data_IF_658982891991
#
_entry.id   IF_658982891991
#
_cell.length_a   1.000
_cell.length_b   1.000
_cell.length_c   1.000
_cell.angle_alpha   90.00
_cell.angle_beta   90.00
_cell.angle_gamma   90.00
#
_symmetry.space_group_name_H-M   'P 1'
#
loop_
_entity.id
_entity.type
_entity.pdbx_description
1 polymer ?
#
# COMPACT_ATOMS: atom_id res chain seq x y z
N UNK A 1 -0.27 17.62 2.68
CA UNK A 1 -0.06 16.88 4.13
C UNK A 1 0.96 15.65 4.38
N UNK A 2 2.18 15.60 4.81
CA UNK A 2 2.90 14.47 5.06
C UNK A 2 2.58 13.54 5.80
N UNK A 3 2.42 12.28 5.32
CA UNK A 3 1.66 11.33 6.29
C UNK A 3 2.77 10.10 6.30
N UNK A 4 3.42 9.78 7.72
CA UNK A 4 4.28 9.16 8.30
C UNK A 4 3.97 7.81 8.96
N UNK A 5 3.75 6.77 8.01
CA UNK A 5 3.72 5.57 8.63
C UNK A 5 4.95 4.81 9.10
N UNK A 6 5.29 4.54 10.29
CA UNK A 6 6.48 3.48 10.88
C UNK A 6 6.35 1.95 10.64
N UNK A 7 7.12 1.53 9.96
CA UNK A 7 7.02 0.14 9.88
C UNK A 7 8.05 -0.48 10.82
N UNK A 8 7.84 -1.28 11.69
CA UNK A 8 8.35 -2.42 12.21
C UNK A 8 8.63 -3.79 11.67
N UNK A 9 9.68 -4.48 11.63
CA UNK A 9 10.02 -6.11 11.01
C UNK A 9 9.72 -6.74 12.20
N UNK A 10 9.14 -8.07 12.17
CA UNK A 10 9.36 -9.10 13.33
C UNK A 10 10.33 -10.19 12.55
N UNK A 11 10.73 -10.58 12.96
CA UNK A 11 11.65 -11.99 12.76
C UNK A 11 11.20 -13.02 11.27
N UNK A 12 9.88 -13.09 11.66
CA UNK A 12 8.63 -14.09 10.77
C UNK A 12 8.35 -13.23 10.18
N UNK A 13 8.66 -12.17 8.83
CA UNK A 13 8.20 -12.07 7.66
C UNK A 13 7.60 -11.40 7.77
N UNK A 14 7.19 -10.71 8.40
CA UNK A 14 5.59 -9.78 8.55
C UNK A 14 6.51 -7.89 8.93
N UNK A 15 5.89 -7.11 8.19
CA UNK A 15 6.07 -5.85 8.91
C UNK A 15 4.78 -5.06 9.69
N UNK A 16 4.93 -4.13 10.53
CA UNK A 16 3.94 -3.66 11.03
C UNK A 16 4.11 -2.15 11.08
N UNK A 17 3.00 -1.83 10.33
CA UNK A 17 2.73 -0.66 10.51
C UNK A 17 1.98 0.55 11.45
N UNK A 18 2.20 1.64 12.02
CA UNK A 18 1.45 2.64 12.84
C UNK A 18 1.43 3.97 12.08
N UNK A 19 0.73 4.87 12.59
CA UNK A 19 0.86 6.41 11.91
C UNK A 19 1.87 7.40 13.37
N UNK A 20 2.37 7.78 13.08
CA UNK A 20 3.38 9.18 13.70
C UNK A 20 2.77 10.20 12.88
N UNK A 21 2.51 11.10 13.74
CA UNK A 21 2.25 12.79 13.81
C UNK A 21 4.27 12.82 13.90
N UNK A 22 3.92 14.11 13.01
CA UNK A 22 5.23 15.26 13.48
C UNK A 22 5.30 15.84 14.22
N UNK A 23 6.11 15.93 15.31
CA UNK A 23 6.36 16.36 16.57
C UNK A 23 5.19 16.87 17.35
N UNK A 24 4.65 15.44 17.33
CA UNK A 24 3.73 15.08 18.65
C UNK A 24 3.38 13.76 18.78
N UNK A 25 2.34 13.18 19.90
CA UNK A 25 1.95 11.52 19.58
C UNK A 25 0.31 11.31 19.32
N UNK A 26 0.07 10.99 18.24
CA UNK A 26 -0.92 10.78 17.61
C UNK A 26 -2.05 10.30 18.58
N UNK A 27 -3.20 10.14 19.34
CA UNK A 27 -4.42 9.96 19.53
C UNK A 27 -4.61 8.19 19.24
N UNK A 28 -4.81 7.61 19.87
CA UNK A 28 -5.43 5.82 19.49
C UNK A 28 -6.49 5.87 18.29
N UNK A 29 -7.48 6.65 18.52
CA UNK A 29 -8.51 6.99 17.40
C UNK A 29 -7.73 7.65 16.09
N UNK A 30 -6.90 8.56 16.33
CA UNK A 30 -6.50 9.12 14.89
C UNK A 30 -5.43 8.10 14.39
N UNK A 31 -4.53 7.48 15.44
CA UNK A 31 -4.01 6.35 14.49
C UNK A 31 -5.05 5.17 13.79
N UNK A 32 -6.11 4.56 14.16
CA UNK A 32 -7.03 3.88 14.08
C UNK A 32 -7.57 4.81 12.41
N UNK A 33 -8.07 5.60 12.14
CA UNK A 33 -8.30 6.56 11.65
C UNK A 33 -7.54 6.39 10.24
N UNK A 34 -6.19 6.82 10.52
CA UNK A 34 -5.06 6.95 9.16
C UNK A 34 -4.50 5.13 8.73
N UNK A 35 -4.44 4.36 10.00
CA UNK A 35 -4.38 3.13 9.25
C UNK A 35 -5.22 2.41 8.70
N UNK A 36 -6.70 2.57 9.08
CA UNK A 36 -7.90 1.91 8.31
C UNK A 36 -7.99 3.09 6.71
N UNK A 37 -7.46 3.88 6.49
CA UNK A 37 -7.47 4.57 5.17
C UNK A 37 -6.49 4.32 4.09
N UNK A 38 -5.25 3.92 4.77
CA UNK A 38 -4.13 3.15 3.97
C UNK A 38 -5.11 1.02 3.99
N UNK A 39 -5.45 0.36 4.78
CA UNK A 39 -6.37 -0.49 4.06
C UNK A 39 -7.45 -0.77 3.33
N UNK A 40 -8.05 0.36 3.36
CA UNK A 40 -9.27 1.05 2.35
C UNK A 40 -8.59 1.31 0.96
N UNK A 41 -7.19 1.90 1.25
CA UNK A 41 -6.93 1.98 -0.37
C UNK A 41 -5.76 0.50 -0.60
N UNK A 42 -5.24 0.23 0.08
CA UNK A 42 -4.94 -0.81 -0.71
C UNK A 42 -6.02 -2.47 -0.86
N UNK A 43 -7.03 -2.11 -0.44
CA UNK A 43 -8.34 -2.96 -1.08
C UNK A 43 -8.63 -2.34 -2.00
N UNK A 44 -9.06 -1.10 -2.31
CA UNK A 44 -9.60 -0.59 -3.40
C UNK A 44 -9.07 -0.93 -4.92
N UNK A 45 -7.30 -0.69 -4.21
CA UNK A 45 -6.40 -1.00 -5.50
C UNK A 45 -6.11 -2.74 -6.10
N UNK A 46 -6.29 -3.37 -4.90
CA UNK A 46 -7.07 -4.98 -5.11
C UNK A 46 -8.05 -4.96 -6.09
N UNK A 47 -9.33 -4.66 -5.70
CA UNK A 47 -10.34 -4.49 -6.54
C UNK A 47 -10.19 -3.93 -7.75
N UNK A 48 -9.31 -3.00 -8.03
CA UNK A 48 -9.52 -1.83 -9.53
C UNK A 48 -8.50 -3.14 -10.02
N UNK A 49 -7.38 -3.58 -9.64
CA UNK A 49 -6.31 -4.12 -10.29
C UNK A 49 -6.72 -5.89 -10.99
N UNK A 50 -7.58 -6.32 -9.92
CA UNK A 50 -8.61 -7.63 -10.60
C UNK A 50 -9.30 -6.96 -11.75
N UNK A 51 -10.28 -5.87 -11.79
CA UNK A 51 -10.63 -6.17 -12.97
C UNK A 51 -10.26 -5.18 -14.23
N UNK A 52 -9.18 -4.73 -13.81
CA UNK A 52 -7.82 -4.19 -15.22
C UNK A 52 -7.36 -5.49 -15.38
N UNK A 53 -6.75 -6.68 -14.75
CA UNK A 53 -6.65 -7.51 -15.41
C UNK A 53 -7.08 -8.60 -15.76
N UNK A 54 -8.65 -8.42 -15.37
CA UNK A 54 -9.50 -9.42 -16.50
C UNK A 54 -9.89 -8.60 -17.71
N UNK A 55 -10.24 -7.46 -17.75
CA UNK A 55 -10.29 -6.47 -18.68
C UNK A 55 -9.04 -6.82 -20.00
N UNK A 56 -7.97 -6.89 -19.41
CA UNK A 56 -6.78 -6.78 -20.30
C UNK A 56 -7.18 -9.08 -20.62
N UNK A 57 -6.87 -9.68 -20.10
CA UNK A 57 -7.46 -11.18 -20.51
C UNK A 57 -8.61 -10.97 -21.46
N UNK A 58 -9.93 -10.61 -21.16
CA UNK A 58 -10.56 -10.69 -22.08
C UNK A 58 -10.20 -9.74 -23.54
N UNK A 59 -9.50 -9.12 -23.57
CA UNK A 59 -9.11 -8.47 -25.30
C UNK A 59 -7.91 -8.92 -25.78
N UNK A 60 -6.94 -9.83 -25.09
CA UNK A 60 -5.74 -10.13 -25.33
C UNK A 60 -4.58 -9.68 -25.10
N UNK A 61 -4.85 -8.95 -24.06
CA UNK A 61 -3.93 -7.41 -24.06
C UNK A 61 -2.58 -8.00 -23.03
N UNK A 62 -1.55 -8.62 -23.05
CA UNK A 62 -0.37 -8.75 -22.18
C UNK A 62 0.06 -8.15 -21.50
N UNK A 63 0.30 -7.95 -20.18
CA UNK A 63 1.02 -7.10 -18.75
C UNK A 63 1.37 -8.37 -17.75
N UNK A 64 2.37 -7.37 -17.41
CA UNK A 64 3.20 -7.93 -16.46
C UNK A 64 2.78 -8.30 -15.37
N UNK A 65 3.33 -9.19 -14.72
CA UNK A 65 3.12 -9.91 -13.73
C UNK A 65 2.88 -9.40 -12.07
N UNK A 66 1.90 -8.58 -12.25
CA UNK A 66 1.74 -7.47 -11.04
C UNK A 66 0.70 -7.86 -9.90
N UNK A 67 0.86 -7.77 -8.72
CA UNK A 67 -0.50 -7.86 -7.35
C UNK A 67 -0.34 -6.38 -6.17
N UNK A 68 -1.51 -6.51 -5.47
CA UNK A 68 -1.16 -5.57 -4.50
C UNK A 68 -0.86 -6.45 -3.34
N UNK A 69 -0.42 -5.98 -2.40
CA UNK A 69 -0.03 -6.71 -0.76
C UNK A 69 -0.98 -6.81 -0.42
N UNK A 70 -1.06 -8.01 0.40
CA UNK A 70 -1.97 -8.42 1.53
C UNK A 70 -1.78 -7.37 2.97
N UNK A 71 -3.18 -6.99 3.28
CA UNK A 71 -3.03 -6.47 4.63
C UNK A 71 -4.38 -6.48 5.27
N UNK A 72 -3.36 -6.31 6.79
CA UNK A 72 -4.83 -6.75 7.86
C UNK A 72 -4.61 -5.82 8.86
N UNK A 73 -5.44 -5.24 9.91
CA UNK A 73 -5.11 -4.99 10.86
C UNK A 73 -5.47 -5.43 12.06
N UNK A 74 -4.34 -5.33 13.26
CA UNK A 74 -4.24 -6.07 14.68
C UNK A 74 -4.32 -5.07 15.65
N UNK A 75 -4.75 -5.23 17.21
CA UNK A 75 -4.50 -4.81 17.83
C UNK A 75 -3.97 -5.64 19.24
N UNK A 76 -3.22 -5.08 19.85
CA UNK A 76 -1.86 -6.22 21.00
C UNK A 76 -3.32 -5.83 22.45
N UNK A 77 -3.09 -7.37 22.48
CA UNK A 77 -3.77 -7.42 23.93
C UNK A 77 -2.89 -8.33 24.53
N UNK A 78 -2.62 -7.36 26.25
CA UNK A 78 -2.15 -8.09 27.28
C UNK A 78 -1.36 -6.52 27.99
N UNK A 79 -0.10 -7.61 28.51
CA UNK A 79 0.93 -6.69 28.57
C UNK A 79 1.86 -6.42 27.56
N UNK A 80 2.01 -4.93 26.83
CA UNK A 80 2.90 -4.97 25.89
C UNK A 80 4.46 -4.50 26.25
N UNK A 81 5.61 -5.33 25.59
CA UNK A 81 6.69 -5.05 26.03
C UNK A 81 7.16 -3.38 25.47
N UNK A 82 8.12 -2.74 26.14
CA UNK A 82 8.25 -1.70 26.36
C UNK A 82 9.04 -1.07 24.53
N UNK A 83 9.64 -2.48 23.82
CA UNK A 83 9.62 -1.87 22.76
C UNK A 83 9.59 -1.46 21.28
N UNK A 84 7.83 -0.64 21.25
CA UNK A 84 7.08 -0.37 20.11
C UNK A 84 7.41 1.37 20.27
N UNK A 85 8.25 2.01 21.12
CA UNK A 85 8.60 3.03 20.80
C UNK A 85 7.22 4.29 20.64
N UNK A 86 6.14 3.78 21.67
CA UNK A 86 5.14 4.56 21.87
C UNK A 86 4.89 4.26 23.58
N UNK A 87 4.42 5.26 24.45
CA UNK A 87 3.67 5.06 25.49
C UNK A 87 3.13 3.75 25.71
N UNK A 88 3.87 3.21 27.32
CA UNK A 88 2.60 2.14 27.30
C UNK A 88 0.83 2.51 28.00
N UNK A 89 0.78 3.69 28.30
CA UNK A 89 -1.15 4.00 27.79
C UNK A 89 -0.97 3.97 26.66
N UNK A 90 -0.22 4.12 25.44
CA UNK A 90 -1.15 3.91 23.86
C UNK A 90 -0.76 2.77 23.16
N UNK A 91 0.22 1.84 23.62
CA UNK A 91 0.48 0.58 22.92
C UNK A 91 -1.02 -0.61 23.07
N UNK A 92 -1.34 -0.53 24.06
CA UNK A 92 -2.72 -1.27 24.34
C UNK A 92 -3.59 -0.64 23.59
N UNK A 93 -3.90 0.60 22.64
CA UNK A 93 -5.14 0.91 22.21
C UNK A 93 -4.83 1.28 20.81
N UNK A 94 -3.50 1.21 20.53
CA UNK A 94 -2.95 1.62 19.09
C UNK A 94 -2.92 -0.33 17.98
N UNK A 95 -3.78 0.25 16.89
CA UNK A 95 -3.85 -0.35 15.75
C UNK A 95 -2.76 -0.25 14.78
N UNK A 96 -2.47 -2.08 14.61
CA UNK A 96 -1.49 -2.09 13.37
C UNK A 96 -1.81 -2.43 12.11
N UNK A 97 -1.47 -1.73 11.37
CA UNK A 97 -1.17 -2.27 9.70
C UNK A 97 -0.17 -3.43 9.55
N UNK A 98 -0.58 -4.70 9.23
CA UNK A 98 0.65 -5.68 8.93
C UNK A 98 0.47 -6.30 7.88
N UNK A 99 1.36 -6.50 7.29
CA UNK A 99 1.60 -6.54 5.53
C UNK A 99 3.00 -7.51 5.60
N UNK A 100 2.95 -8.61 4.62
CA UNK A 100 3.99 -9.31 4.25
C UNK A 100 5.26 -8.56 4.17
N UNK A 101 6.67 -8.81 4.50
CA UNK A 101 7.65 -8.38 4.43
C UNK A 101 8.34 -8.27 3.00
N UNK A 102 8.29 -7.14 2.08
CA UNK A 102 8.71 -7.39 0.78
C UNK A 102 9.93 -7.12 0.97
N UNK A 103 10.86 -7.22 -0.30
CA UNK A 103 12.29 -6.94 -0.12
C UNK A 103 12.68 -5.88 0.10
N UNK A 104 13.91 -5.60 0.32
CA UNK A 104 15.01 -4.40 0.14
C UNK A 104 14.95 -3.60 -0.71
N UNK A 105 14.58 -4.12 -2.38
CA UNK A 105 14.82 -3.46 -3.30
C UNK A 105 13.54 -2.91 -4.18
N UNK A 106 13.01 -1.49 -3.65
CA UNK A 106 11.89 -1.15 -3.74
C UNK A 106 12.30 -0.38 -5.25
N UNK A 107 11.02 -0.20 -5.83
CA UNK A 107 11.04 0.44 -7.24
C UNK A 107 9.84 1.28 -7.08
N UNK A 108 10.26 2.92 -7.59
CA UNK A 108 9.35 3.99 -7.29
C UNK A 108 8.69 3.92 -8.42
N UNK A 109 7.51 4.06 -8.99
CA UNK A 109 7.24 3.69 -10.44
C UNK A 109 6.04 4.95 -10.69
N UNK A 110 5.70 5.46 -10.00
CA UNK A 110 4.89 7.07 -9.85
C UNK A 110 5.46 7.43 -8.85
N UNK A 111 5.31 8.97 -8.55
CA UNK A 111 5.45 10.00 -7.45
C UNK A 111 4.03 10.69 -7.49
N UNK A 112 3.95 11.69 -6.29
CA UNK A 112 2.66 12.40 -6.18
C UNK A 112 2.54 13.25 -7.04
N UNK A 113 3.48 13.79 -7.81
CA UNK A 113 3.59 14.67 -9.08
C UNK A 113 4.34 14.37 -10.27
N UNK A 114 4.61 13.26 -9.86
CA UNK A 114 5.66 13.11 -11.17
C UNK A 114 4.99 11.59 -11.93
N UNK A 115 4.52 11.76 -13.56
CA UNK A 115 4.13 10.30 -14.01
C UNK A 115 5.26 10.35 -14.94
N UNK A 116 6.48 9.27 -14.98
CA UNK A 116 7.34 9.40 -15.66
C UNK A 116 6.62 8.38 -16.95
N UNK A 117 7.32 8.77 -18.10
CA UNK A 117 6.65 7.48 -19.46
C UNK A 117 7.86 6.60 -19.31
N UNK A 118 7.33 5.21 -19.20
CA UNK A 118 8.09 4.30 -19.17
C UNK A 118 8.46 3.62 -20.83
N UNK A 119 9.18 2.74 -21.10
CA UNK A 119 9.34 1.86 -22.19
C UNK A 119 9.30 0.20 -21.83
N UNK A 120 9.23 -0.09 -20.92
CA UNK A 120 9.65 -1.10 -20.75
C UNK A 120 8.16 -1.95 -19.88
N UNK A 121 7.66 -3.09 -20.19
CA UNK A 121 6.23 -3.70 -19.88
C UNK A 121 5.94 -3.28 -18.77
N UNK A 122 6.94 -3.57 -17.26
CA UNK A 122 6.13 -3.37 -16.11
C UNK A 122 6.07 -2.37 -16.08
N UNK A 123 6.56 -0.74 -16.15
CA UNK A 123 6.19 0.38 -16.10
C UNK A 123 5.19 0.82 -17.44
N UNK A 124 5.24 0.42 -18.18
CA UNK A 124 4.02 0.70 -19.15
C UNK A 124 2.69 -0.05 -18.58
N UNK A 125 2.43 -1.36 -17.81
CA UNK A 125 1.29 -1.93 -17.45
C UNK A 125 1.06 -1.08 -16.06
N UNK A 126 2.17 -0.67 -15.86
CA UNK A 126 1.80 -0.09 -13.94
C UNK A 126 1.17 1.55 -14.49
N UNK A 127 1.15 2.13 -15.77
CA UNK A 127 0.98 3.42 -15.88
C UNK A 127 -0.79 3.51 -16.87
N UNK A 128 -0.59 1.99 -17.33
CA UNK A 128 -1.86 1.51 -18.28
C UNK A 128 -3.38 1.10 -16.96
N UNK A 129 -2.27 0.61 -15.64
CA UNK A 129 -3.35 0.16 -14.46
C UNK A 129 -3.84 1.90 -13.68
N UNK A 130 -3.00 2.42 -13.27
CA UNK A 130 -3.25 4.15 -13.08
C UNK A 130 -4.19 4.64 -13.92
N UNK A 131 -4.17 4.25 -14.84
CA UNK A 131 -5.45 5.36 -15.86
C UNK A 131 -6.36 4.74 -16.41
N UNK A 132 -6.29 3.25 -16.25
CA UNK A 132 -7.71 2.59 -16.05
C UNK A 132 -8.53 3.16 -14.64
N UNK A 133 -7.64 2.90 -13.63
CA UNK A 133 -8.46 3.37 -12.27
C UNK A 133 -8.92 5.02 -12.19
N UNK A 134 -8.33 5.64 -13.25
CA UNK A 134 -9.04 7.03 -13.24
C UNK A 134 -10.43 7.01 -14.55
N UNK A 135 -10.24 6.31 -15.62
CA UNK A 135 -11.64 6.14 -16.35
C UNK A 135 -12.55 5.24 -15.77
N UNK A 136 -12.58 4.59 -15.06
CA UNK A 136 -13.33 3.42 -14.45
C UNK A 136 -13.92 3.78 -12.79
N UNK A 137 -13.40 4.49 -12.40
CA UNK A 137 -13.58 5.42 -11.13
C UNK A 137 -14.37 6.72 -11.79
N UNK A 138 -14.70 7.33 -13.39
CA UNK A 138 -15.69 8.21 -13.97
C UNK A 138 -14.52 9.37 -13.44
N UNK A 139 -13.56 9.29 -13.14
CA UNK A 139 -12.35 10.99 -13.22
C UNK A 139 -12.34 11.31 -11.55
N UNK A 140 -12.98 10.07 -10.29
CA UNK A 140 -13.08 10.82 -9.64
C UNK A 140 -11.51 10.32 -8.69
N UNK A 141 -11.02 9.15 -9.11
CA UNK A 141 -10.02 8.73 -8.08
C UNK A 141 -8.64 8.76 -9.13
N UNK A 142 -7.38 9.42 -8.76
CA UNK A 142 -6.24 9.26 -9.11
C UNK A 142 -4.98 8.10 -8.04
N UNK A 143 -4.33 7.43 -9.33
CA UNK A 143 -3.34 6.57 -8.30
C UNK A 143 -1.93 7.15 -8.16
N UNK A 144 -1.45 7.58 -7.47
CA UNK A 144 0.09 8.17 -7.37
C UNK A 144 0.95 7.33 -6.03
N UNK A 145 2.21 7.70 -6.32
CA UNK A 145 3.00 7.20 -5.51
C UNK A 145 3.15 5.79 -5.69
N UNK A 146 3.03 5.05 -6.78
CA UNK A 146 3.11 3.76 -7.09
C UNK A 146 4.32 3.10 -6.77
N UNK A 147 4.72 2.18 -6.02
CA UNK A 147 6.13 1.50 -5.67
C UNK A 147 5.39 0.40 -5.50
N UNK A 148 6.82 -0.36 -5.54
CA UNK A 148 6.48 -2.18 -5.40
C UNK A 148 7.86 -2.71 -5.14
N UNK A 149 7.46 -4.54 -5.08
CA UNK A 149 9.36 -5.48 -5.09
C UNK A 149 8.87 -6.70 -5.57
N UNK A 150 9.91 -6.97 -6.45
CA UNK A 150 9.46 -8.08 -7.27
C UNK A 150 9.74 -9.64 -6.17
N UNK A 151 9.05 -10.68 -5.90
CA UNK A 151 9.38 -11.59 -5.02
C UNK A 151 8.91 -12.49 -5.83
N UNK A 152 9.51 -13.99 -5.49
CA UNK A 152 9.34 -15.13 -6.72
C UNK A 152 8.11 -15.85 -5.38
N UNK A 153 6.77 -16.10 -5.83
CA UNK A 153 5.58 -16.53 -5.13
C UNK A 153 5.33 -17.74 -6.32
N UNK A 154 5.54 -18.71 -6.05
CA UNK A 154 5.20 -20.01 -6.55
C UNK A 154 6.28 -20.34 -7.87
N UNK A 155 7.37 -19.82 -7.98
CA UNK A 155 8.57 -19.97 -8.66
C UNK A 155 8.50 -18.96 -9.63
N UNK A 156 7.40 -17.60 -9.91
CA UNK A 156 7.14 -17.10 -10.62
C UNK A 156 7.96 -15.25 -9.86
N UNK A 157 8.26 -14.39 -10.71
CA UNK A 157 8.78 -13.22 -10.02
C UNK A 157 7.46 -12.24 -10.33
N UNK A 158 6.98 -12.22 -9.24
CA UNK A 158 5.47 -11.30 -9.29
C UNK A 158 6.30 -9.63 -8.73
N UNK A 159 5.84 -8.36 -9.33
CA UNK A 159 5.89 -7.37 -8.68
C UNK A 159 4.55 -7.19 -7.69
N UNK A 160 5.15 -6.76 -6.81
CA UNK A 160 4.26 -6.70 -5.53
C UNK A 160 3.64 -5.22 -5.06
N UNK A 161 2.72 -4.62 -5.20
CA UNK A 161 2.21 -3.50 -5.12
C UNK A 161 2.18 -2.56 -3.44
N UNK A 162 2.78 -1.84 -2.93
CA UNK A 162 1.98 -1.27 -1.32
C UNK A 162 2.64 0.30 -1.59
N UNK A 163 1.98 0.43 -0.24
CA UNK A 163 2.02 2.15 0.25
C UNK A 163 1.23 3.11 -1.21
N UNK A 164 0.64 2.52 -2.07
CA UNK A 164 -0.06 3.19 -3.08
C UNK A 164 -0.49 4.57 -2.34
N UNK A 165 -0.99 5.56 -2.79
CA UNK A 165 -1.65 7.02 -2.59
C UNK A 165 -2.84 6.80 -3.72
N UNK A 166 -3.53 6.98 -3.13
CA UNK A 166 -5.21 7.19 -3.95
C UNK A 166 -5.71 8.55 -3.78
N UNK A 167 -5.42 9.96 -4.56
CA UNK A 167 -6.41 10.99 -4.49
C UNK A 167 -7.55 10.95 -5.15
N UNK A 168 -8.46 11.81 -4.49
CA UNK A 168 -10.04 11.90 -4.55
C UNK A 168 -10.60 13.44 -5.15
N UNK A 169 -11.41 13.76 -5.77
CA UNK A 169 -11.85 15.23 -5.84
C UNK A 169 -12.37 15.87 -4.71
N UNK A 170 -12.83 14.57 -3.68
CA UNK A 170 -13.28 15.51 -2.15
C UNK A 170 -12.36 15.44 -1.40
N UNK A 171 -11.14 15.60 -1.65
CA UNK A 171 -9.59 15.84 -0.65
C UNK A 171 -9.39 14.32 0.11
#
# INVERSE_FOLDING_TARGET
MHRCLRSRCNKEGSSAKHYVEIGGVPTADKNREEVMKELVCLKNNEWFLGNFQHDCKKTGVEIADITVSEAFLIQKVGQPSTAAGLDEAQINKAIWLIEPRHTKATEKFTGTLQYPIWTDQTGMTIGAFAHYTFCSSNCQLVLADIQGSYMSIDGHNVLILFDLMMHSMAG
#
